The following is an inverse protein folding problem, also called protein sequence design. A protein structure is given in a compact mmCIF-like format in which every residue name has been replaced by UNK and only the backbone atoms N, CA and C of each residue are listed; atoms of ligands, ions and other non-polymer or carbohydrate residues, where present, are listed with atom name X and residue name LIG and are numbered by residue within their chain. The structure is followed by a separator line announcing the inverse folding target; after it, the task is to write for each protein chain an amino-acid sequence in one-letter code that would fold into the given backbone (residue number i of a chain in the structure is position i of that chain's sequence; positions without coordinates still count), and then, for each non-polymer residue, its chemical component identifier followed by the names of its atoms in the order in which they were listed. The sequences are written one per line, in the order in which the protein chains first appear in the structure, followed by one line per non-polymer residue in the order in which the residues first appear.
data_IF_193410569741
#
_entry.id   IF_193410569741
#
_cell.length_a   1.000
_cell.length_b   1.000
_cell.length_c   1.000
_cell.angle_alpha   90.00
_cell.angle_beta   90.00
_cell.angle_gamma   90.00
#
_symmetry.space_group_name_H-M   'P 1'
#
loop_
_entity.id
_entity.type
_entity.pdbx_description
1 polymer ?
#
# COMPACT_ATOMS: atom_id res chain seq x y z
N UNK A 1 -22.71 -25.08 37.13
CA UNK A 1 -22.64 -24.99 36.03
C UNK A 1 -22.79 -22.90 35.84
N UNK A 2 -22.79 -22.38 36.84
CA UNK A 2 -23.30 -20.91 36.40
C UNK A 2 -22.11 -20.05 35.84
N UNK A 3 -20.58 -20.38 35.58
CA UNK A 3 -19.65 -19.17 35.12
C UNK A 3 -18.48 -19.44 33.87
N UNK A 4 -19.33 -21.12 33.65
CA UNK A 4 -17.74 -21.51 32.71
C UNK A 4 -18.54 -21.65 31.10
N UNK A 5 -20.08 -21.19 30.64
CA UNK A 5 -20.55 -20.57 29.56
C UNK A 5 -20.28 -19.17 29.58
N UNK A 6 -20.25 -18.32 30.59
CA UNK A 6 -19.94 -17.06 30.44
C UNK A 6 -18.16 -16.95 29.65
N UNK A 7 -17.75 -17.95 30.20
CA UNK A 7 -16.07 -17.95 30.20
C UNK A 7 -16.14 -18.48 28.57
N UNK A 8 -16.47 -19.24 28.62
CA UNK A 8 -16.66 -20.16 26.70
C UNK A 8 -17.03 -18.89 26.03
N UNK A 9 -18.23 -18.11 26.14
CA UNK A 9 -18.78 -16.85 25.06
C UNK A 9 -17.26 -15.81 25.47
N UNK A 10 -17.05 -15.29 26.29
CA UNK A 10 -16.33 -14.38 26.03
C UNK A 10 -14.83 -14.77 25.10
N UNK A 11 -14.74 -16.39 25.39
CA UNK A 11 -13.44 -16.56 24.33
C UNK A 11 -13.83 -16.54 23.11
N UNK A 12 -14.83 -17.75 22.84
CA UNK A 12 -15.15 -17.42 21.57
C UNK A 12 -15.15 -16.41 20.66
N UNK A 13 -15.76 -14.88 21.23
CA UNK A 13 -16.20 -13.68 20.64
C UNK A 13 -14.82 -13.05 20.78
N UNK A 14 -13.91 -13.29 21.74
CA UNK A 14 -12.71 -12.42 21.60
C UNK A 14 -11.70 -13.33 20.07
N UNK A 15 -11.95 -14.60 20.35
CA UNK A 15 -11.33 -15.40 19.12
C UNK A 15 -11.63 -15.24 17.78
N UNK A 16 -13.15 -14.86 17.44
CA UNK A 16 -13.82 -14.16 16.54
C UNK A 16 -13.65 -12.84 16.19
N UNK A 17 -13.25 -11.78 17.44
CA UNK A 17 -12.19 -10.65 17.17
C UNK A 17 -11.17 -10.40 16.83
N UNK A 18 -10.32 -11.75 17.39
CA UNK A 18 -8.92 -11.77 16.98
C UNK A 18 -8.75 -12.27 15.53
N UNK A 19 -9.58 -13.26 14.74
CA UNK A 19 -9.49 -13.79 13.55
C UNK A 19 -10.09 -12.80 12.49
N UNK A 20 -11.49 -12.36 12.42
CA UNK A 20 -11.51 -11.28 11.76
C UNK A 20 -10.75 -10.11 11.62
N UNK A 21 -9.83 -9.27 12.91
CA UNK A 21 -9.04 -8.39 12.58
C UNK A 21 -7.75 -8.95 11.83
N UNK A 22 -7.48 -10.02 12.20
CA UNK A 22 -6.54 -11.04 11.01
C UNK A 22 -6.86 -10.96 9.96
N UNK A 23 -7.62 -11.68 9.41
CA UNK A 23 -8.39 -11.33 8.41
C UNK A 23 -8.56 -10.43 7.44
N UNK A 24 -9.38 -9.71 8.07
CA UNK A 24 -9.40 -8.39 7.37
C UNK A 24 -8.65 -7.70 7.18
N UNK A 25 -7.09 -7.53 7.89
CA UNK A 25 -6.12 -6.84 7.42
C UNK A 25 -5.06 -7.38 6.57
N UNK A 26 -4.84 -8.79 6.80
CA UNK A 26 -4.74 -9.61 5.83
C UNK A 26 -5.36 -9.43 3.85
N UNK A 27 -6.74 -9.34 4.23
CA UNK A 27 -7.54 -9.30 2.90
C UNK A 27 -7.22 -7.51 2.15
N UNK A 28 -7.34 -6.71 3.51
CA UNK A 28 -7.47 -5.42 3.50
C UNK A 28 -5.68 -4.79 2.99
N UNK A 29 -4.88 -5.74 2.92
CA UNK A 29 -3.45 -5.16 2.09
C UNK A 29 -3.46 -5.64 0.83
N UNK A 30 -4.01 -6.33 0.40
CA UNK A 30 -3.74 -7.39 -1.21
C UNK A 30 -4.19 -6.51 -2.31
N UNK A 31 -3.47 -6.36 -3.34
CA UNK A 31 -3.60 -6.07 -4.46
C UNK A 31 -5.18 -6.37 -4.70
N UNK A 32 -5.84 -7.19 -4.79
CA UNK A 32 -7.03 -7.64 -4.77
C UNK A 32 -7.80 -6.37 -4.16
N UNK A 33 -7.94 -6.28 -3.04
CA UNK A 33 -8.67 -5.48 -2.53
C UNK A 33 -8.32 -3.64 -2.91
N UNK A 34 -7.24 -3.52 -2.78
CA UNK A 34 -7.22 -2.20 -3.27
C UNK A 34 -7.59 -1.79 -4.98
N UNK A 35 -7.75 -2.49 -5.56
CA UNK A 35 -7.92 -2.62 -7.33
C UNK A 35 -9.68 -2.37 -7.46
N UNK A 36 -10.61 -2.92 -6.12
CA UNK A 36 -11.91 -2.59 -6.33
C UNK A 36 -12.20 -1.40 -6.33
N UNK A 37 -11.33 -0.24 -6.23
CA UNK A 37 -11.20 1.22 -6.47
C UNK A 37 -10.19 1.78 -7.25
N UNK A 38 -9.44 1.57 -6.91
CA UNK A 38 -8.13 1.67 -8.07
C UNK A 38 -7.77 0.86 -9.07
N UNK A 39 -9.03 0.69 -10.12
CA UNK A 39 -8.76 -0.34 -10.95
C UNK A 39 -7.55 -0.02 -12.28
N UNK A 40 -7.68 0.92 -12.61
CA UNK A 40 -6.75 1.76 -13.59
C UNK A 40 -5.01 1.35 -12.96
N UNK A 41 -4.69 1.32 -11.81
CA UNK A 41 -3.69 1.06 -10.82
C UNK A 41 -3.13 -0.49 -11.23
N UNK A 42 -3.78 -1.04 -11.51
CA UNK A 42 -3.63 -2.17 -11.39
C UNK A 42 -2.62 -2.45 -12.74
N UNK A 43 -3.55 -1.73 -13.64
CA UNK A 43 -3.18 -2.09 -15.51
C UNK A 43 -1.30 -1.55 -15.40
N UNK A 44 -0.99 -0.35 -15.15
CA UNK A 44 0.21 -0.03 -14.78
C UNK A 44 1.32 -0.81 -13.81
N UNK A 45 0.60 -1.41 -12.74
CA UNK A 45 1.29 -2.50 -11.76
C UNK A 45 1.80 -3.72 -12.27
N UNK A 46 1.14 -4.50 -13.26
CA UNK A 46 0.84 -4.95 -13.84
C UNK A 46 2.49 -5.59 -14.45
N UNK A 47 2.27 -4.21 -15.37
CA UNK A 47 4.12 -4.20 -16.36
C UNK A 47 4.71 -3.50 -15.45
N UNK A 48 5.05 -3.09 -14.80
CA UNK A 48 5.71 -3.07 -13.75
C UNK A 48 6.51 -4.08 -12.91
N UNK A 49 7.92 -3.36 -12.35
CA UNK A 49 8.59 -4.79 -11.86
C UNK A 49 8.43 -4.88 -10.64
N UNK A 50 7.24 -4.89 -9.66
CA UNK A 50 6.94 -5.71 -8.63
C UNK A 50 5.68 -5.97 -8.83
N UNK A 51 5.38 -6.28 -9.78
CA UNK A 51 3.62 -6.68 -9.95
C UNK A 51 3.51 -7.66 -9.10
N UNK A 52 4.26 -8.58 -8.64
CA UNK A 52 3.98 -9.95 -7.19
C UNK A 52 4.18 -9.70 -6.17
N UNK A 53 4.21 -8.50 -5.44
CA UNK A 53 4.35 -7.27 -4.80
C UNK A 53 2.20 -6.85 -4.00
N UNK A 54 2.25 -6.99 -3.11
CA UNK A 54 0.93 -6.06 -2.87
C UNK A 54 1.29 -4.69 -2.57
N UNK A 55 0.33 -3.87 -2.87
CA UNK A 55 0.43 -2.26 -3.40
C UNK A 55 0.42 -1.44 -1.78
N UNK A 56 0.37 -2.18 -0.58
CA UNK A 56 0.39 -1.94 0.32
C UNK A 56 2.39 -2.06 0.65
N UNK A 57 2.84 -3.08 0.25
CA UNK A 57 4.27 -3.27 0.46
C UNK A 57 5.02 -1.89 0.78
N UNK A 58 4.59 -1.35 -0.61
CA UNK A 58 5.25 0.05 -1.00
C UNK A 58 4.78 1.10 -0.44
N UNK A 59 3.47 0.80 -0.46
CA UNK A 59 2.33 2.00 0.19
C UNK A 59 1.71 2.48 1.92
N UNK A 60 2.20 1.49 2.12
CA UNK A 60 2.34 1.36 3.82
C UNK A 60 3.05 2.84 4.87
N UNK A 61 1.96 3.22 5.54
CA UNK A 61 2.84 4.48 6.87
C UNK A 61 2.74 3.57 7.98
N UNK A 62 2.45 2.00 8.01
CA UNK A 62 2.04 1.43 9.10
C UNK A 62 0.64 1.31 9.37
N UNK A 63 0.21 -0.05 10.17
CA UNK A 63 -1.11 -0.67 10.10
C UNK A 63 -2.09 0.41 10.63
N UNK A 64 -2.08 1.19 11.42
CA UNK A 64 -2.76 1.74 12.14
C UNK A 64 -3.18 3.08 11.45
N UNK A 65 -2.23 3.74 10.56
CA UNK A 65 -2.26 4.64 10.02
C UNK A 65 -2.85 4.40 8.54
N UNK A 66 -2.73 3.23 7.96
CA UNK A 66 -3.59 2.21 6.50
C UNK A 66 -4.83 2.17 6.60
N UNK A 67 -5.11 1.70 7.96
CA UNK A 67 -6.88 1.38 8.30
C UNK A 67 -7.39 2.98 8.25
N UNK A 68 -6.69 3.72 9.22
CA UNK A 68 -7.47 5.28 9.57
C UNK A 68 -7.61 6.14 8.41
N UNK A 69 -6.83 6.13 7.52
CA UNK A 69 -6.85 6.66 5.82
C UNK A 69 -7.63 6.03 5.20
N UNK A 70 -7.71 4.70 4.84
CA UNK A 70 -8.39 3.53 4.34
C UNK A 70 -10.24 3.91 4.51
N UNK A 71 -10.43 3.86 6.03
CA UNK A 71 -11.79 4.39 6.34
C UNK A 71 -11.87 6.12 5.88
N UNK A 72 -11.61 7.12 6.03
CA UNK A 72 -11.33 7.94 5.49
C UNK A 72 -11.81 7.67 3.61
N UNK A 73 -11.12 7.44 3.32
CA UNK A 73 -11.00 7.08 1.74
C UNK A 73 -12.39 6.45 1.48
N UNK A 74 -12.69 5.51 1.99
CA UNK A 74 -13.85 5.18 1.66
C UNK A 74 -15.34 6.03 2.20
N UNK A 75 -15.07 6.59 2.91
CA UNK A 75 -16.11 7.47 3.28
C UNK A 75 -16.51 8.69 2.47
N UNK A 76 -15.16 9.18 1.92
CA UNK A 76 -15.32 10.21 0.86
C UNK A 76 -15.64 10.36 -0.47
N UNK A 77 -15.54 8.94 -0.77
CA UNK A 77 -15.61 7.92 -1.81
C UNK A 77 -17.30 8.01 -1.66
N UNK A 78 -17.97 7.01 -1.04
CA UNK A 78 -19.17 7.25 -0.88
C UNK A 78 -20.50 8.53 -0.94
N UNK A 79 -19.55 9.95 -0.18
CA UNK A 79 -20.16 10.56 -0.37
C UNK A 79 -19.91 12.01 -1.61
N UNK A 80 -19.26 11.35 -2.83
CA UNK A 80 -18.86 11.90 -3.93
C UNK A 80 -17.96 13.03 -3.53
N UNK A 81 -17.10 13.32 -1.87
CA UNK A 81 -15.91 14.12 -1.92
C UNK A 81 -15.04 13.85 -2.70
N UNK A 82 -14.52 12.52 -3.04
CA UNK A 82 -13.29 11.84 -3.43
C UNK A 82 -13.30 11.04 -4.73
N UNK A 83 -12.78 11.31 -5.32
CA UNK A 83 -12.90 10.10 -6.95
C UNK A 83 -11.31 9.48 -6.46
N UNK A 84 -11.80 7.86 -6.33
CA UNK A 84 -10.38 7.47 -6.23
C UNK A 84 -9.51 7.04 -7.73
N UNK A 85 -10.18 7.65 -8.79
CA UNK A 85 -9.05 8.06 -9.76
C UNK A 85 -8.51 9.18 -9.57
N UNK A 86 -8.89 10.01 -8.87
CA UNK A 86 -8.29 11.38 -8.82
C UNK A 86 -7.76 11.96 -7.28
N UNK A 87 -7.68 10.81 -6.37
CA UNK A 87 -6.79 10.26 -5.83
C UNK A 87 -5.69 10.16 -6.17
N UNK A 88 -4.70 11.68 -5.02
CA UNK A 88 -3.20 11.43 -5.94
C UNK A 88 -2.43 10.59 -5.29
N UNK A 89 -1.87 9.76 -6.43
CA UNK A 89 -0.94 8.67 -6.17
C UNK A 89 -0.09 8.76 -4.60
N UNK A 90 0.41 7.86 -4.31
CA UNK A 90 1.08 7.83 -2.89
C UNK A 90 2.58 8.73 -2.89
N UNK A 91 2.46 9.08 -3.57
CA UNK A 91 3.97 10.13 -4.03
C UNK A 91 3.54 11.53 -3.03
N UNK A 92 2.59 11.55 -1.84
CA UNK A 92 2.23 12.36 -1.14
C UNK A 92 3.40 12.07 0.07
N UNK A 93 3.80 10.97 0.20
CA UNK A 93 4.96 10.41 1.52
C UNK A 93 5.93 9.50 0.90
N UNK A 94 6.56 10.20 -0.22
CA UNK A 94 8.04 9.41 -0.86
C UNK A 94 8.84 8.90 0.01
N UNK A 95 9.13 9.66 0.81
CA UNK A 95 10.41 9.32 2.24
C UNK A 95 9.91 8.48 2.64
N UNK A 96 8.77 7.50 3.20
CA UNK A 96 8.04 6.53 3.68
C UNK A 96 8.01 5.57 2.18
N UNK A 97 7.49 5.60 1.31
CA UNK A 97 7.96 4.40 0.54
C UNK A 97 9.66 4.42 0.18
N UNK A 98 10.38 5.45 0.02
CA UNK A 98 11.52 4.83 0.04
C UNK A 98 12.11 4.22 1.49
N UNK A 99 12.26 4.50 2.62
CA UNK A 99 11.80 3.33 3.51
C UNK A 99 11.46 1.93 3.08
N UNK A 100 10.03 1.88 2.57
CA UNK A 100 9.64 0.47 2.59
C UNK A 100 10.67 -0.27 1.44
N UNK A 101 11.23 0.87 0.04
CA UNK A 101 11.96 0.21 -0.55
C UNK A 101 13.57 -0.27 0.04
N UNK A 102 14.19 0.23 1.26
CA UNK A 102 14.98 -0.09 2.12
C UNK A 102 14.87 -1.57 2.32
N UNK A 103 13.55 -1.61 3.12
CA UNK A 103 13.35 -2.95 3.64
C UNK A 103 13.75 -4.23 2.91
N UNK A 104 13.38 -4.04 1.34
CA UNK A 104 13.41 -4.96 0.47
C UNK A 104 15.33 -5.27 -0.18
N UNK A 105 15.35 -3.48 -0.77
CA UNK A 105 16.74 -3.39 -1.59
C UNK A 105 17.99 -3.49 -0.59
N UNK A 106 17.72 -2.67 0.83
CA UNK A 106 18.81 -2.57 1.21
C UNK A 106 19.20 -3.46 2.58
N UNK A 107 19.15 -4.37 2.55
CA UNK A 107 19.43 -5.25 3.82
C UNK A 107 20.51 -5.49 4.34
N UNK A 108 20.96 -5.99 5.69
CA UNK A 108 21.53 -6.77 5.87
C UNK A 108 22.19 -7.38 5.10
N UNK A 109 21.42 -8.30 4.68
CA UNK A 109 21.64 -9.87 3.96
C UNK A 109 22.64 -8.85 2.78
N UNK A 110 22.10 -7.73 1.91
CA UNK A 110 22.89 -7.10 0.69
C UNK A 110 24.10 -6.61 1.16
N UNK A 111 24.04 -6.46 2.07
CA UNK A 111 25.51 -5.51 2.78
C UNK A 111 26.38 -6.82 2.92
N UNK A 112 25.85 -7.88 3.54
CA UNK A 112 26.94 -8.80 3.76
C UNK A 112 26.97 -9.46 2.70
N UNK A 113 26.60 -9.60 0.90
CA UNK A 113 26.79 -10.78 0.15
C UNK A 113 27.27 -9.38 -1.16
N UNK A 114 27.22 -8.40 -1.13
CA UNK A 114 27.43 -6.91 -2.12
C UNK A 114 27.90 -5.99 -1.07
N UNK A 115 28.98 -5.91 -0.46
CA UNK A 115 29.50 -4.97 0.32
C UNK A 115 29.70 -3.65 -0.66
N UNK A 116 30.59 -3.95 -1.75
CA UNK A 116 31.02 -2.93 -2.55
C UNK A 116 29.78 -1.80 -2.99
N UNK A 117 28.95 -2.68 -3.67
CA UNK A 117 27.76 -1.99 -3.94
C UNK A 117 26.63 -0.95 -3.04
N UNK A 118 26.93 -1.62 -1.84
CA UNK A 118 26.17 -1.45 -0.33
C UNK A 118 26.62 -0.41 -0.17
N UNK A 119 28.18 0.21 -0.19
CA UNK A 119 28.58 0.97 0.34
C UNK A 119 28.76 2.27 -0.95
N UNK A 120 29.22 1.69 -2.19
CA UNK A 120 28.35 3.23 -2.59
C UNK A 120 27.11 3.39 -3.12
N UNK A 121 26.45 2.67 -3.33
CA UNK A 121 24.99 3.08 -3.44
C UNK A 121 24.35 3.57 -2.42
N UNK A 122 24.89 3.51 -1.05
CA UNK A 122 24.31 4.35 0.25
C UNK A 122 25.22 5.52 0.30
N UNK A 123 26.47 5.48 -0.01
CA UNK A 123 26.85 7.17 -0.15
C UNK A 123 26.17 7.69 -1.27
N UNK A 124 25.90 7.41 -2.58
CA UNK A 124 24.89 8.14 -3.77
C UNK A 124 24.12 8.83 -2.97
N UNK A 125 23.42 7.61 -1.93
CA UNK A 125 21.76 8.54 -0.90
C UNK A 125 22.05 9.76 -0.38
N UNK A 126 23.35 10.14 0.15
CA UNK A 126 23.97 11.04 0.75
C UNK A 126 23.07 12.05 -0.01
N UNK A 127 22.78 12.30 -1.33
CA UNK A 127 22.49 13.83 -1.84
C UNK A 127 21.30 13.27 -2.80
N UNK A 128 20.92 12.43 -2.21
CA UNK A 128 19.07 12.30 -2.66
C UNK A 128 18.18 11.71 -2.06
N UNK A 129 16.83 12.44 -1.58
CA UNK A 129 15.69 12.07 -0.35
C UNK A 129 14.95 10.90 -0.62
N UNK A 130 14.94 10.55 -1.91
CA UNK A 130 14.10 8.55 -2.06
C UNK A 130 14.86 8.22 -3.34
N UNK A 131 14.61 6.90 -3.01
CA UNK A 131 14.80 6.25 -4.05
C UNK A 131 14.34 6.87 -5.76
N UNK A 132 13.32 7.07 -5.48
CA UNK A 132 12.19 7.28 -6.58
C UNK A 132 13.04 8.57 -7.33
N UNK A 133 13.76 9.24 -6.74
CA UNK A 133 14.93 10.07 -7.26
C UNK A 133 15.96 9.79 -8.50
N UNK A 134 16.03 8.63 -8.60
CA UNK A 134 16.45 8.03 -9.80
C UNK A 134 15.59 6.85 -10.51
N UNK A 135 14.99 6.06 -9.60
CA UNK A 135 14.06 4.79 -9.63
C UNK A 135 12.74 5.36 -9.67
N UNK A 136 11.82 6.46 -10.65
CA UNK A 136 10.68 6.72 -10.61
C UNK A 136 9.69 6.07 -11.18
N UNK A 137 10.08 4.72 -11.79
CA UNK A 137 9.09 4.20 -12.75
C UNK A 137 9.24 2.62 -11.95
N UNK A 138 10.01 2.60 -11.22
CA UNK A 138 10.34 1.52 -10.11
C UNK A 138 8.87 0.65 -9.95
N UNK A 139 7.71 1.02 -10.03
CA UNK A 139 6.55 0.87 -9.47
C UNK A 139 5.39 0.26 -10.25
N UNK A 140 5.19 1.54 -10.67
CA UNK A 140 3.69 1.31 -11.86
C UNK A 140 4.80 1.85 -12.97
N UNK A 141 4.02 1.24 -14.38
CA UNK A 141 4.38 1.89 -15.96
C UNK A 141 3.91 3.36 -16.14
N UNK A 142 4.47 4.17 -15.88
CA UNK A 142 4.14 5.92 -16.34
C UNK A 142 2.91 6.27 -17.10
N UNK A 143 3.27 5.29 -18.63
CA UNK A 143 2.69 5.88 -19.49
C UNK A 143 1.10 4.93 -19.33
N UNK A 144 1.05 3.58 -18.79
CA UNK A 144 -0.29 3.12 -18.80
C UNK A 144 -1.02 3.58 -16.98
N UNK A 145 -0.07 4.49 -16.61
CA UNK A 145 -0.62 4.90 -15.06
C UNK A 145 -1.51 6.31 -15.26
N UNK A 146 -0.36 6.91 -16.62
CA UNK A 146 -1.40 8.36 -16.85
C UNK A 146 -2.90 8.19 -17.44
N UNK A 147 -3.33 7.16 -18.12
CA UNK A 147 -4.26 6.82 -18.85
C UNK A 147 -5.46 6.63 -17.73
N UNK A 148 -5.28 7.04 -16.13
CA UNK A 148 -6.38 7.06 -15.25
C UNK A 148 -7.31 8.20 -15.16
N UNK A 149 -6.43 9.44 -15.42
CA UNK A 149 -6.73 10.39 -15.40
C UNK A 149 -7.50 10.53 -17.27
N UNK A 150 -7.72 9.89 -17.86
CA UNK A 150 -8.23 9.71 -19.79
C UNK A 150 -10.00 9.20 -19.82
N UNK A 151 -10.52 8.38 -18.47
CA UNK A 151 -11.71 7.66 -18.67
C UNK A 151 -12.54 8.10 -18.63
N UNK A 152 -13.52 8.56 -19.15
CA UNK A 152 -14.99 9.26 -18.58
C UNK A 152 -15.78 9.05 -17.17
N UNK A 153 -15.79 10.23 -16.85
CA UNK A 153 -16.08 10.24 -15.12
C UNK A 153 -17.36 9.36 -15.04
N UNK A 154 -18.02 8.25 -13.94
CA UNK A 154 -18.90 8.03 -13.43
C UNK A 154 -19.88 9.22 -13.58
N UNK A 155 -20.78 9.45 -14.43
CA UNK A 155 -21.51 10.57 -14.45
C UNK A 155 -22.88 10.71 -13.10
N UNK A 156 -22.21 11.20 -12.45
CA UNK A 156 -22.83 11.71 -11.25
C UNK A 156 -23.86 13.05 -12.13
N UNK A 157 -25.05 12.56 -12.13
CA UNK A 157 -25.95 13.54 -12.76
C UNK A 157 -26.54 14.26 -11.69
N UNK A 158 -26.41 15.49 -12.14
CA UNK A 158 -27.18 16.77 -10.54
C UNK A 158 -28.23 16.73 -10.78
#
# INVERSE_FOLDING_TARGET
MGRFWIITIVVVVLALLVGGGVGGHHVSKQNAFCITCHAYEKVSWDHGDHFFNDCLDCHTKGLVTDKLHGVRKVYLMFTGQNNPHNDPPSRLYPEKTSDNCTDCHMTSEVEANEPEFFAQHTGMMENFDTCQACHDDSGHDPELQALRFEAPRFTQEE
#
